data_IF_714533652128
#
_entry.id   IF_714533652128
#
_cell.length_a   1.000
_cell.length_b   1.000
_cell.length_c   1.000
_cell.angle_alpha   90.00
_cell.angle_beta   90.00
_cell.angle_gamma   90.00
#
_symmetry.space_group_name_H-M   'P 1'
#
loop_
_entity.id
_entity.type
_entity.pdbx_description
1 polymer ?
#
# COMPACT_ATOMS: atom_id res chain seq x y z
N UNK A 1 -4.64 5.39 -4.20
CA UNK A 1 -5.05 5.34 -2.79
C UNK A 1 -4.14 5.86 -1.61
N UNK A 2 -2.75 6.60 -1.78
CA UNK A 2 -2.61 7.84 -0.79
C UNK A 2 -3.33 9.15 -0.46
N UNK A 3 -3.98 9.60 -1.15
CA UNK A 3 -4.58 10.60 -1.33
C UNK A 3 -6.37 10.56 -0.42
N UNK A 4 -6.82 9.34 -1.34
CA UNK A 4 -7.82 8.29 -0.42
C UNK A 4 -7.81 7.97 1.15
N UNK A 5 -6.31 7.44 1.10
CA UNK A 5 -6.20 6.64 2.83
C UNK A 5 -6.57 8.29 3.74
N UNK A 6 -5.30 9.53 3.24
CA UNK A 6 -5.40 10.72 3.54
C UNK A 6 -6.48 11.54 4.20
N UNK A 7 -7.51 11.25 3.10
CA UNK A 7 -9.16 12.05 3.19
C UNK A 7 -9.97 11.10 4.32
N UNK A 8 -9.36 9.80 4.36
CA UNK A 8 -10.64 9.45 5.09
C UNK A 8 -10.24 8.99 6.43
N UNK A 9 -8.46 8.87 6.70
CA UNK A 9 -8.37 8.35 8.31
C UNK A 9 -7.47 9.56 8.86
N UNK A 10 -7.33 10.74 8.23
CA UNK A 10 -7.12 12.04 9.34
C UNK A 10 -8.30 12.81 9.87
N UNK A 11 -8.67 12.85 11.07
CA UNK A 11 -9.60 13.52 11.91
C UNK A 11 -8.79 14.96 12.31
N UNK A 12 -7.58 15.39 12.00
CA UNK A 12 -7.38 16.38 12.26
C UNK A 12 -6.81 16.92 13.70
N UNK A 13 -6.49 15.19 14.61
CA UNK A 13 -5.69 15.27 16.06
C UNK A 13 -4.49 14.96 16.26
N UNK A 14 -3.60 15.50 16.57
CA UNK A 14 -2.57 14.73 17.28
C UNK A 14 -2.44 13.34 17.31
N UNK A 15 -1.62 12.47 16.11
CA UNK A 15 -2.19 11.22 16.08
C UNK A 15 -2.23 10.36 14.63
N UNK A 16 -2.99 10.85 13.70
CA UNK A 16 -3.34 10.22 12.07
C UNK A 16 -2.53 9.57 12.13
N UNK A 17 -1.40 9.24 12.43
CA UNK A 17 -0.03 8.55 11.92
C UNK A 17 0.40 8.81 10.80
N UNK A 18 1.13 7.92 10.02
CA UNK A 18 2.32 8.51 8.80
C UNK A 18 1.64 7.08 8.06
N UNK A 19 2.12 7.05 6.66
CA UNK A 19 2.41 6.77 5.12
C UNK A 19 3.55 6.32 4.70
N UNK A 20 3.80 4.93 5.19
CA UNK A 20 5.43 5.27 4.40
C UNK A 20 4.72 4.81 3.19
N UNK A 21 5.91 4.27 1.89
CA UNK A 21 5.72 4.73 0.48
C UNK A 21 7.59 3.79 0.45
N UNK A 22 7.42 2.53 -0.05
CA UNK A 22 8.73 2.01 -0.54
C UNK A 22 8.54 1.03 -2.37
N UNK A 23 9.41 1.64 -2.80
CA UNK A 23 9.62 1.00 -4.08
C UNK A 23 9.38 -1.05 -3.95
N UNK A 24 7.98 -1.40 -4.35
CA UNK A 24 8.49 -2.96 -4.02
C UNK A 24 9.19 -3.86 -5.93
N UNK A 25 10.05 -4.61 -5.38
CA UNK A 25 11.01 -4.54 -6.84
C UNK A 25 9.84 -6.04 -7.55
N UNK A 26 9.75 -6.90 -6.45
CA UNK A 26 8.86 -8.04 -7.41
C UNK A 26 7.58 -8.62 -6.10
N UNK A 27 6.85 -9.23 -6.90
CA UNK A 27 5.78 -9.70 -6.31
C UNK A 27 5.48 -11.02 -6.94
N UNK A 28 5.34 -12.20 -5.68
CA UNK A 28 5.20 -13.45 -6.58
C UNK A 28 3.91 -13.84 -5.89
N UNK A 29 3.04 -14.58 -6.10
CA UNK A 29 1.84 -15.37 -5.97
C UNK A 29 1.87 -17.18 -5.60
N UNK A 30 2.17 -16.80 -4.50
CA UNK A 30 2.58 -18.40 -3.67
C UNK A 30 1.57 -19.36 -4.55
N UNK A 31 0.74 -19.35 -4.35
CA UNK A 31 -0.43 -20.25 -5.33
C UNK A 31 -0.08 -20.67 -6.64
N UNK A 32 0.64 -20.27 -7.52
CA UNK A 32 0.34 -19.97 -9.08
C UNK A 32 1.67 -19.69 -9.40
N UNK A 33 2.42 -19.46 -8.83
CA UNK A 33 4.20 -19.26 -9.12
C UNK A 33 3.98 -17.73 -10.23
N UNK A 34 2.59 -17.35 -10.23
CA UNK A 34 2.85 -15.96 -11.24
C UNK A 34 3.73 -14.52 -10.46
N UNK A 35 4.46 -13.84 -11.59
CA UNK A 35 5.00 -12.72 -10.72
C UNK A 35 4.88 -11.17 -11.20
N UNK A 36 5.46 -10.35 -10.30
CA UNK A 36 5.33 -8.87 -10.86
C UNK A 36 3.65 -8.66 -11.01
N UNK A 37 3.47 -7.72 -11.89
CA UNK A 37 1.81 -7.46 -12.28
C UNK A 37 0.95 -8.44 -12.39
N UNK A 38 1.45 -9.88 -13.01
CA UNK A 38 0.36 -10.93 -12.84
C UNK A 38 0.20 -11.46 -10.87
N UNK A 39 0.90 -11.19 -10.12
CA UNK A 39 1.01 -11.66 -8.91
C UNK A 39 -0.26 -10.40 -8.33
N UNK A 40 -0.30 -9.36 -8.71
CA UNK A 40 -1.31 -8.28 -8.25
C UNK A 40 -2.08 -8.82 -8.24
#
# INVERSE_FOLDING_TARGET
VVETAKKILRTGEIGDGKIFIYPVENVIKVRTGEEGVRAL
#
